data_IF_169689267514
#
_entry.id   IF_169689267514
#
_cell.length_a   1.000
_cell.length_b   1.000
_cell.length_c   1.000
_cell.angle_alpha   90.00
_cell.angle_beta   90.00
_cell.angle_gamma   90.00
#
_symmetry.space_group_name_H-M   'P 1'
#
loop_
_entity.id
_entity.type
_entity.pdbx_description
1 polymer ?
#
# COMPACT_ATOMS: atom_id res chain seq x y z
N UNK A 1 -17.23 65.27 -13.60
CA UNK A 1 -16.64 66.90 -14.01
C UNK A 1 -16.04 66.59 -14.62
N UNK A 2 -15.79 66.13 -16.26
CA UNK A 2 -15.06 66.67 -16.89
C UNK A 2 -13.67 65.72 -17.42
N UNK A 3 -13.61 64.88 -18.54
CA UNK A 3 -12.77 65.42 -19.79
C UNK A 3 -11.70 65.66 -19.70
N UNK A 4 -10.66 65.28 -20.60
CA UNK A 4 -10.14 65.36 -22.15
C UNK A 4 -9.34 64.26 -22.33
N UNK A 5 -9.06 63.47 -23.28
CA UNK A 5 -8.68 63.73 -25.09
C UNK A 5 -7.39 64.34 -24.95
N UNK A 6 -6.47 63.62 -25.35
CA UNK A 6 -6.27 63.54 -27.02
C UNK A 6 -4.69 63.41 -27.67
N UNK A 7 -4.21 62.84 -27.99
CA UNK A 7 -4.02 62.87 -29.39
C UNK A 7 -2.93 62.20 -30.27
N UNK A 8 -2.80 60.95 -30.64
CA UNK A 8 -2.28 61.62 -32.23
C UNK A 8 -0.60 61.84 -32.29
N UNK A 9 0.23 61.17 -33.35
CA UNK A 9 0.31 60.95 -34.42
C UNK A 9 1.53 60.13 -35.06
N UNK A 10 1.72 58.78 -35.71
CA UNK A 10 1.93 58.68 -37.11
C UNK A 10 3.41 59.28 -37.82
N UNK A 11 3.85 58.11 -38.42
CA UNK A 11 4.68 58.84 -39.56
C UNK A 11 6.13 57.47 -39.81
N UNK A 12 5.93 56.83 -40.66
CA UNK A 12 5.77 56.51 -41.61
C UNK A 12 7.08 56.28 -42.27
N UNK A 13 7.30 55.04 -43.19
CA UNK A 13 8.34 54.95 -44.15
C UNK A 13 9.60 55.19 -44.40
N UNK A 14 10.67 53.77 -44.33
CA UNK A 14 10.98 53.71 -46.05
C UNK A 14 11.78 52.31 -46.11
N UNK A 15 11.50 52.01 -47.05
CA UNK A 15 12.00 50.99 -47.85
C UNK A 15 13.81 51.02 -47.95
N UNK A 16 14.96 50.25 -48.36
CA UNK A 16 15.39 50.17 -49.53
C UNK A 16 16.21 48.76 -49.22
N UNK A 17 16.01 47.73 -49.70
CA UNK A 17 16.72 46.70 -50.75
C UNK A 17 18.24 46.71 -50.45
N UNK A 18 18.48 45.16 -50.94
CA UNK A 18 19.81 44.64 -51.24
C UNK A 18 21.01 44.20 -50.66
N UNK A 19 21.33 43.07 -50.56
CA UNK A 19 22.42 42.60 -50.71
C UNK A 19 22.30 40.97 -50.25
N UNK A 20 22.78 39.91 -51.39
CA UNK A 20 22.68 38.79 -51.13
C UNK A 20 24.09 38.61 -50.73
N UNK A 21 25.04 37.86 -50.08
CA UNK A 21 25.60 36.85 -50.07
C UNK A 21 25.63 35.22 -49.37
N UNK A 22 25.89 34.64 -50.23
CA UNK A 22 26.00 33.21 -50.44
C UNK A 22 26.89 32.74 -48.94
N UNK A 23 26.68 32.26 -48.01
CA UNK A 23 27.48 31.78 -46.76
C UNK A 23 27.04 29.93 -46.32
N UNK A 24 27.93 28.94 -46.84
CA UNK A 24 27.71 27.69 -46.62
C UNK A 24 27.51 27.17 -45.62
N UNK A 25 26.33 26.54 -45.24
CA UNK A 25 26.14 25.39 -44.33
C UNK A 25 26.98 24.39 -43.16
N UNK A 26 26.97 24.58 -42.06
CA UNK A 26 27.33 24.03 -41.34
C UNK A 26 25.96 23.06 -40.84
N UNK A 27 25.60 22.11 -40.84
CA UNK A 27 24.51 21.30 -40.34
C UNK A 27 24.97 20.80 -39.07
N UNK A 28 24.87 21.92 -37.68
CA UNK A 28 25.08 21.01 -36.57
C UNK A 28 24.05 20.04 -36.72
N UNK A 29 24.88 18.33 -36.19
CA UNK A 29 23.73 17.27 -35.74
C UNK A 29 23.68 17.45 -34.25
N UNK A 30 22.56 17.47 -34.02
CA UNK A 30 21.91 17.57 -33.36
C UNK A 30 22.42 16.21 -32.43
N UNK A 31 22.96 15.58 -31.22
CA UNK A 31 23.13 14.21 -31.03
C UNK A 31 21.55 13.37 -30.21
N UNK A 32 21.52 12.46 -31.42
CA UNK A 32 20.40 11.47 -30.57
C UNK A 32 20.73 11.17 -29.04
N UNK A 33 19.75 11.66 -28.42
CA UNK A 33 19.67 10.95 -27.19
C UNK A 33 19.56 9.22 -27.11
N UNK A 34 20.24 8.24 -27.47
CA UNK A 34 19.83 7.09 -27.12
C UNK A 34 19.06 7.07 -25.28
N UNK A 35 17.89 6.60 -25.60
CA UNK A 35 17.38 6.27 -24.45
C UNK A 35 18.37 4.94 -24.22
N UNK A 36 19.12 4.79 -23.29
CA UNK A 36 19.59 3.31 -22.89
C UNK A 36 18.45 3.05 -22.16
N UNK A 37 17.54 2.34 -22.72
CA UNK A 37 16.63 0.85 -21.91
C UNK A 37 17.48 -0.09 -21.45
N UNK A 38 18.27 0.49 -19.45
CA UNK A 38 18.72 -0.36 -18.97
C UNK A 38 17.69 -1.55 -18.74
N UNK A 39 17.64 -2.93 -18.91
CA UNK A 39 16.81 -3.50 -18.48
C UNK A 39 17.73 -4.16 -17.22
N UNK A 40 16.96 -3.88 -16.14
CA UNK A 40 17.10 -4.34 -14.55
C UNK A 40 16.09 -5.44 -15.02
N UNK A 41 16.24 -6.88 -15.22
CA UNK A 41 15.26 -7.65 -14.75
C UNK A 41 16.30 -8.87 -14.34
N UNK A 42 17.03 -9.08 -13.77
CA UNK A 42 17.41 -9.70 -12.42
C UNK A 42 17.85 -9.59 -11.50
N UNK A 43 16.89 -9.40 -10.72
CA UNK A 43 17.48 -9.47 -9.21
C UNK A 43 16.12 -9.78 -8.05
N UNK A 44 14.80 -10.54 -8.79
CA UNK A 44 13.60 -10.44 -7.58
C UNK A 44 13.63 -12.37 -7.74
N UNK A 45 14.21 -12.95 -7.86
CA UNK A 45 13.42 -14.73 -7.93
C UNK A 45 14.07 -15.18 -6.54
N UNK A 46 14.93 -14.31 -5.60
CA UNK A 46 15.71 -15.02 -4.45
C UNK A 46 14.68 -14.40 -2.97
N UNK A 47 14.25 -13.00 -3.08
CA UNK A 47 13.54 -12.55 -1.53
C UNK A 47 12.32 -13.26 -1.40
N UNK A 48 11.75 -14.63 -1.85
CA UNK A 48 10.44 -14.82 -1.51
C UNK A 48 10.51 -16.45 -1.40
N UNK A 49 11.42 -17.36 -1.19
CA UNK A 49 11.35 -18.41 -1.13
C UNK A 49 11.45 -18.89 0.11
N UNK A 50 10.25 -19.36 0.29
CA UNK A 50 10.33 -19.96 1.80
C UNK A 50 11.31 -21.41 2.40
N UNK A 51 11.97 -21.49 3.30
CA UNK A 51 11.98 -22.53 3.63
C UNK A 51 11.31 -23.54 3.95
N UNK A 52 12.01 -24.63 4.22
CA UNK A 52 11.50 -26.30 4.04
C UNK A 52 10.26 -25.30 5.86
N UNK A 53 10.52 -25.83 6.60
CA UNK A 53 9.88 -24.92 7.73
C UNK A 53 8.62 -24.19 7.78
N UNK A 54 8.98 -23.04 6.80
CA UNK A 54 7.52 -21.98 6.52
C UNK A 54 7.30 -22.68 5.50
N UNK A 55 7.28 -23.68 4.55
CA UNK A 55 6.64 -23.95 3.66
C UNK A 55 5.26 -25.48 4.54
N UNK A 56 6.13 -26.06 5.22
CA UNK A 56 4.94 -26.74 6.61
C UNK A 56 3.79 -25.67 7.67
N UNK A 57 4.54 -24.57 7.71
CA UNK A 57 3.78 -23.48 8.86
C UNK A 57 2.49 -22.91 7.60
N UNK A 58 2.75 -22.72 6.40
CA UNK A 58 1.96 -23.00 5.32
C UNK A 58 0.85 -23.62 5.12
N UNK A 59 1.30 -24.89 4.72
CA UNK A 59 0.42 -26.27 4.80
C UNK A 59 -0.20 -26.27 5.88
N UNK A 60 0.17 -26.22 6.97
CA UNK A 60 -0.78 -26.07 8.39
C UNK A 60 -2.04 -25.10 8.11
N UNK A 61 -1.33 -23.96 8.04
CA UNK A 61 -2.52 -23.14 7.78
C UNK A 61 -3.69 -23.15 6.68
N UNK A 62 -3.04 -23.71 5.32
CA UNK A 62 -4.23 -23.90 4.34
C UNK A 62 -5.39 -25.02 4.72
N UNK A 63 -4.90 -26.03 5.31
CA UNK A 63 -5.44 -26.82 6.26
C UNK A 63 -6.56 -26.70 7.22
N UNK A 64 -5.78 -25.60 8.15
CA UNK A 64 -6.76 -25.23 9.13
C UNK A 64 -8.36 -24.62 8.43
N UNK A 65 -7.54 -23.44 7.62
CA UNK A 65 -8.18 -22.65 6.80
C UNK A 65 -9.37 -23.65 6.00
N UNK A 66 -9.22 -24.31 5.56
CA UNK A 66 -9.80 -25.22 4.56
C UNK A 66 -10.90 -25.99 5.65
N UNK A 67 -10.81 -26.42 6.70
CA UNK A 67 -11.51 -27.04 7.59
C UNK A 67 -12.16 -26.15 8.62
N UNK A 68 -12.04 -25.06 8.56
CA UNK A 68 -12.63 -23.91 9.46
C UNK A 68 -13.82 -23.22 8.39
N UNK A 69 -13.05 -22.94 6.99
CA UNK A 69 -14.19 -22.38 6.49
C UNK A 69 -15.18 -22.73 5.70
N UNK A 70 -15.34 -24.56 6.14
CA UNK A 70 -16.73 -25.13 6.21
C UNK A 70 -17.71 -24.83 7.48
N UNK A 71 -17.25 -24.09 8.37
CA UNK A 71 -18.25 -24.02 9.56
C UNK A 71 -18.18 -22.26 9.59
N UNK A 72 -17.59 -21.33 9.11
CA UNK A 72 -17.22 -20.27 9.15
C UNK A 72 -17.22 -19.46 8.01
N UNK A 73 -17.50 -19.67 7.26
CA UNK A 73 -17.34 -18.56 5.69
C UNK A 73 -15.40 -17.38 6.00
N UNK A 74 -14.90 -18.12 6.09
CA UNK A 74 -13.67 -17.12 5.64
C UNK A 74 -13.15 -16.44 4.90
N UNK A 75 -13.68 -17.25 3.66
CA UNK A 75 -13.11 -17.15 2.18
C UNK A 75 -13.80 -17.83 1.44
N UNK A 76 -14.02 -16.98 0.16
CA UNK A 76 -14.79 -17.51 -1.13
C UNK A 76 -13.99 -18.58 -1.91
N UNK A 77 -12.67 -18.75 -1.44
CA UNK A 77 -11.78 -19.93 -2.05
C UNK A 77 -12.02 -21.60 -1.14
N UNK A 78 -11.91 -22.39 -1.47
CA UNK A 78 -12.70 -23.44 -1.21
C UNK A 78 -11.31 -24.98 -1.74
N UNK A 79 -11.26 -24.67 -2.39
CA UNK A 79 -9.95 -25.25 -3.20
C UNK A 79 -8.01 -24.86 -2.79
N UNK A 80 -7.47 -26.21 -2.62
CA UNK A 80 -6.35 -25.86 -2.16
C UNK A 80 -5.06 -25.02 -2.85
N UNK A 81 -5.24 -25.49 -3.83
CA UNK A 81 -4.20 -25.09 -5.09
C UNK A 81 -4.66 -23.42 -5.26
N UNK A 82 -6.03 -23.12 -5.48
CA UNK A 82 -6.63 -21.55 -5.15
C UNK A 82 -6.16 -20.49 -3.97
N UNK A 83 -6.27 -21.77 -2.92
CA UNK A 83 -5.98 -20.93 -1.64
C UNK A 83 -4.46 -20.56 -1.73
N UNK A 84 -3.22 -21.36 -1.97
CA UNK A 84 -1.98 -21.28 -2.50
C UNK A 84 -1.86 -20.04 -3.25
N UNK A 85 -2.69 -20.53 -4.77
CA UNK A 85 -2.10 -19.01 -6.10
C UNK A 85 -2.79 -17.36 -4.88
N UNK A 86 -4.01 -17.65 -4.81
CA UNK A 86 -5.08 -16.41 -4.50
C UNK A 86 -4.51 -15.74 -2.93
N UNK A 87 -4.43 -16.29 -2.17
CA UNK A 87 -3.52 -15.97 -0.48
C UNK A 87 -2.70 -16.04 -0.37
N UNK A 88 -2.03 -17.15 -0.46
CA UNK A 88 -0.25 -17.05 0.00
C UNK A 88 0.54 -16.18 -1.15
N UNK A 89 0.41 -16.51 -1.70
CA UNK A 89 1.35 -15.90 -3.19
C UNK A 89 0.94 -14.38 -3.21
N UNK A 90 -0.15 -14.03 -3.39
CA UNK A 90 -0.98 -12.40 -3.18
C UNK A 90 -0.41 -12.02 -1.80
N UNK A 91 -0.43 -12.44 -0.47
CA UNK A 91 0.25 -12.12 0.63
C UNK A 91 1.65 -11.51 0.98
N UNK A 92 2.35 -12.71 0.42
CA UNK A 92 3.75 -12.91 0.03
C UNK A 92 4.22 -10.87 -1.24
N UNK A 93 3.73 -11.35 -2.12
CA UNK A 93 3.71 -10.12 -3.57
C UNK A 93 3.60 -9.04 -2.85
N UNK A 94 3.19 -9.08 -1.36
CA UNK A 94 3.29 -7.32 -1.02
C UNK A 94 4.32 -6.97 -0.16
N UNK A 95 5.22 -7.97 0.25
CA UNK A 95 6.73 -7.63 1.08
C UNK A 95 7.86 -7.10 -0.04
N UNK A 96 7.91 -7.55 -1.27
CA UNK A 96 9.03 -6.72 -1.91
C UNK A 96 9.15 -5.41 -2.25
N UNK A 97 7.73 -4.47 -2.87
CA UNK A 97 7.75 -3.48 -2.04
C UNK A 97 7.63 -2.45 -1.20
N UNK A 98 7.01 -3.28 0.20
CA UNK A 98 7.08 -2.73 1.42
C UNK A 98 8.66 -2.60 2.03
N UNK A 99 9.60 -3.99 1.43
CA UNK A 99 10.47 -3.77 2.31
C UNK A 99 11.49 -2.91 1.52
N UNK A 100 11.50 -3.05 0.38
CA UNK A 100 11.81 -1.69 -0.61
C UNK A 100 12.07 -0.26 -0.39
N UNK A 101 10.54 0.05 0.31
CA UNK A 101 9.91 1.50 0.50
C UNK A 101 10.64 1.88 1.75
N UNK A 102 10.78 0.73 2.86
CA UNK A 102 11.43 1.19 4.18
C UNK A 102 12.80 1.12 4.35
N UNK A 103 13.62 0.19 3.15
CA UNK A 103 14.86 0.55 3.47
C UNK A 103 15.47 1.91 2.54
N UNK A 104 14.61 1.56 1.60
CA UNK A 104 15.06 2.78 0.89
C UNK A 104 15.29 4.32 1.31
N UNK A 105 14.37 4.46 2.39
CA UNK A 105 14.43 5.82 3.19
C UNK A 105 15.34 5.51 4.83
N UNK A 106 15.87 4.63 4.95
CA UNK A 106 17.04 4.48 5.62
C UNK A 106 16.13 3.58 7.19
N UNK A 107 14.87 2.71 6.88
CA UNK A 107 14.60 1.82 8.22
C UNK A 107 15.60 0.70 7.61
N UNK A 108 15.10 0.00 8.88
CA UNK A 108 15.75 -0.91 9.51
C UNK A 108 14.74 -2.20 9.54
N UNK A 109 14.89 -3.24 8.69
CA UNK A 109 14.04 -3.93 8.26
C UNK A 109 13.82 -5.46 9.11
N UNK A 110 14.97 -5.27 10.11
CA UNK A 110 15.57 -6.60 11.20
C UNK A 110 14.31 -6.81 12.10
N UNK A 111 13.87 -6.17 12.56
CA UNK A 111 12.52 -6.32 13.47
C UNK A 111 11.21 -5.07 13.21
N UNK A 112 10.61 -5.09 12.53
CA UNK A 112 9.43 -4.42 12.39
C UNK A 112 8.46 -4.63 12.99
N UNK A 113 7.63 -4.11 13.33
CA UNK A 113 5.87 -4.14 14.04
C UNK A 113 5.13 -3.54 13.21
N UNK A 114 4.53 -4.86 12.26
CA UNK A 114 3.51 -4.51 11.44
C UNK A 114 1.66 -5.07 12.05
N UNK A 115 0.86 -4.18 12.03
CA UNK A 115 -0.37 -4.48 12.25
C UNK A 115 -1.29 -4.85 11.02
N UNK A 116 -1.79 -5.73 11.02
CA UNK A 116 -2.59 -6.39 9.67
C UNK A 116 -4.25 -5.80 9.94
N UNK A 117 -4.89 -5.29 9.75
CA UNK A 117 -5.98 -4.42 9.91
C UNK A 117 -7.33 -4.89 8.91
N UNK A 118 -7.93 -5.37 9.87
CA UNK A 118 -9.25 -6.34 9.50
C UNK A 118 -8.57 -8.16 9.16
N UNK A 119 -7.99 -8.30 9.52
CA UNK A 119 -7.15 -9.74 9.35
C UNK A 119 -8.18 -10.58 8.82
N UNK A 120 -9.45 -10.93 9.27
CA UNK A 120 -10.16 -11.60 8.63
C UNK A 120 -9.54 -13.69 8.34
N UNK A 121 -9.16 -14.06 7.69
CA UNK A 121 -8.69 -14.99 7.68
C UNK A 121 -7.18 -15.32 8.00
N UNK A 122 -6.76 -14.11 8.56
CA UNK A 122 -5.06 -13.78 8.83
C UNK A 122 -4.54 -13.27 7.75
N UNK A 123 -5.19 -12.89 6.47
CA UNK A 123 -4.32 -12.73 5.21
C UNK A 123 -4.48 -11.03 4.86
N UNK A 124 -2.74 -10.51 4.79
CA UNK A 124 -1.77 -10.97 4.52
C UNK A 124 -1.21 -11.40 5.97
N UNK A 125 -1.35 -11.34 7.28
CA UNK A 125 -0.59 -11.00 8.14
C UNK A 125 -0.35 -12.30 8.40
N UNK A 126 -0.53 -13.56 8.78
CA UNK A 126 -0.21 -15.35 9.05
C UNK A 126 1.06 -14.78 8.02
N UNK A 127 0.51 -15.00 6.42
CA UNK A 127 1.85 -15.51 5.69
C UNK A 127 2.80 -14.68 5.57
N UNK A 128 2.62 -13.36 6.05
CA UNK A 128 3.91 -12.49 6.23
C UNK A 128 4.56 -12.54 7.97
N UNK A 129 3.86 -13.08 8.47
CA UNK A 129 4.77 -13.54 10.11
C UNK A 129 5.88 -14.95 9.45
N UNK A 130 5.21 -15.87 8.90
CA UNK A 130 6.02 -17.06 8.36
C UNK A 130 7.09 -16.76 7.57
N UNK A 131 6.87 -15.83 6.46
CA UNK A 131 8.20 -15.07 5.43
C UNK A 131 8.66 -14.33 6.61
N UNK A 132 8.59 -13.49 7.59
CA UNK A 132 9.72 -12.54 8.55
C UNK A 132 9.40 -13.07 10.04
N UNK A 133 10.18 -14.05 10.23
CA UNK A 133 10.13 -14.31 11.78
C UNK A 133 10.45 -13.22 12.77
N UNK A 134 11.60 -12.28 12.31
CA UNK A 134 11.99 -11.80 13.17
C UNK A 134 11.15 -10.03 13.19
N UNK A 135 10.05 -10.22 12.45
CA UNK A 135 9.17 -9.02 12.99
C UNK A 135 7.90 -9.39 13.35
N UNK A 136 7.53 -8.46 14.27
CA UNK A 136 6.60 -8.53 15.42
C UNK A 136 5.01 -8.37 14.35
N UNK A 137 4.37 -9.31 14.68
CA UNK A 137 2.43 -9.38 14.10
C UNK A 137 1.74 -8.73 15.38
N UNK A 138 0.51 -8.34 14.90
CA UNK A 138 -0.60 -7.73 15.58
C UNK A 138 -1.54 -7.83 14.54
N UNK A 139 -2.64 -9.04 14.78
CA UNK A 139 -3.77 -9.57 13.80
C UNK A 139 -4.73 -8.43 14.63
N UNK A 140 -5.29 -7.67 14.18
CA UNK A 140 -6.41 -6.46 14.57
C UNK A 140 -7.84 -7.50 13.80
N UNK A 141 -8.59 -7.81 13.87
CA UNK A 141 -10.02 -8.40 13.69
C UNK A 141 -10.82 -8.00 14.84
N UNK A 142 -11.79 -7.33 14.58
CA UNK A 142 -13.54 -6.93 15.19
C UNK A 142 -14.40 -8.32 15.25
N UNK A 143 -14.60 -9.23 14.82
CA UNK A 143 -15.16 -10.21 14.75
C UNK A 143 -14.47 -11.46 15.60
N UNK A 144 -14.93 -11.53 16.68
CA UNK A 144 -14.88 -12.22 17.61
C UNK A 144 -14.44 -14.05 17.36
N UNK A 145 -15.58 -14.50 16.69
CA UNK A 145 -15.04 -15.76 15.87
C UNK A 145 -14.22 -16.02 15.11
N UNK A 146 -13.79 -14.70 13.71
CA UNK A 146 -12.55 -14.50 13.47
C UNK A 146 -11.23 -14.99 14.15
N UNK A 147 -11.30 -14.15 15.33
CA UNK A 147 -10.18 -14.27 16.09
C UNK A 147 -9.76 -15.46 17.00
N UNK A 148 -11.04 -15.90 17.06
CA UNK A 148 -11.07 -17.67 17.67
C UNK A 148 -10.20 -18.50 16.68
N UNK A 149 -10.50 -17.99 15.15
CA UNK A 149 -9.78 -18.79 14.20
C UNK A 149 -8.16 -18.64 13.84
N UNK A 150 -7.89 -16.75 13.88
CA UNK A 150 -6.57 -16.52 14.11
C UNK A 150 -6.38 -17.40 15.37
N UNK A 151 -6.40 -16.88 16.59
CA UNK A 151 -5.79 -17.71 17.32
C UNK A 151 -5.42 -19.29 17.17
N UNK A 152 -6.36 -19.99 16.87
CA UNK A 152 -6.20 -22.04 16.66
C UNK A 152 -4.54 -21.47 15.42
N UNK A 153 -5.41 -20.66 14.48
CA UNK A 153 -3.95 -20.89 13.24
C UNK A 153 -2.53 -20.26 14.07
N UNK A 154 -2.46 -19.46 14.82
CA UNK A 154 -1.37 -19.12 15.08
C UNK A 154 -0.76 -20.31 16.21
N UNK A 155 -2.02 -20.98 16.69
CA UNK A 155 -1.12 -21.85 17.25
C UNK A 155 -0.69 -23.14 17.05
N UNK A 156 -1.76 -23.77 15.43
CA UNK A 156 -0.96 -25.16 14.71
C UNK A 156 0.13 -24.64 14.04
N UNK A 157 0.26 -23.00 13.44
CA UNK A 157 1.57 -22.72 12.76
C UNK A 157 2.53 -22.89 13.58
N UNK A 158 2.87 -22.84 14.90
CA UNK A 158 3.78 -22.62 15.86
C UNK A 158 3.99 -21.65 16.19
N UNK A 159 3.23 -19.90 15.64
CA UNK A 159 4.30 -18.31 15.05
C UNK A 159 4.31 -18.18 16.80
N UNK A 160 5.19 -17.85 16.76
CA UNK A 160 5.81 -16.97 18.38
C UNK A 160 5.95 -15.60 18.58
N UNK A 161 5.95 -14.74 16.85
CA UNK A 161 5.56 -13.49 16.60
C UNK A 161 4.51 -12.84 16.35
N UNK A 162 3.07 -13.67 16.13
CA UNK A 162 1.85 -12.52 16.16
C UNK A 162 1.21 -12.90 17.25
N UNK A 163 0.35 -11.47 17.54
CA UNK A 163 -0.80 -11.25 18.52
C UNK A 163 -1.63 -11.50 18.00
N UNK A 164 -2.75 -11.73 18.47
CA UNK A 164 -4.21 -11.72 18.21
C UNK A 164 -4.82 -10.47 18.95
N UNK A 165 -5.53 -9.37 18.02
CA UNK A 165 -5.99 -8.63 18.96
C UNK A 165 -7.98 -8.51 18.29
N UNK A 166 -8.23 -8.76 19.63
CA UNK A 166 -10.08 -9.01 19.30
C UNK A 166 -10.92 -7.41 19.12
N UNK A 167 -10.90 -6.67 18.50
CA UNK A 167 -11.21 -4.86 18.42
C UNK A 167 -11.37 -4.62 17.34
N UNK A 168 -12.16 -3.42 17.23
CA UNK A 168 -12.15 -2.37 16.62
C UNK A 168 -11.02 -1.71 15.78
N UNK A 169 -10.39 -1.37 14.41
CA UNK A 169 -9.79 -0.30 13.82
C UNK A 169 -9.60 1.25 14.46
N UNK A 170 -11.13 1.66 14.63
CA UNK A 170 -11.45 2.73 15.43
C UNK A 170 -11.20 3.11 16.66
N UNK A 171 -11.71 1.88 17.61
CA UNK A 171 -11.21 1.41 19.17
C UNK A 171 -9.67 1.61 19.09
N UNK A 172 -9.17 0.65 18.22
CA UNK A 172 -7.50 0.52 18.61
C UNK A 172 -6.72 1.57 18.26
N UNK A 173 -7.02 2.48 16.88
CA UNK A 173 -6.53 3.81 16.81
C UNK A 173 -6.82 4.63 17.88
N UNK A 174 -7.38 4.65 18.63
CA UNK A 174 -7.99 5.86 19.79
C UNK A 174 -7.44 5.43 20.93
N UNK A 175 -6.73 4.07 21.31
CA UNK A 175 -6.04 3.34 22.37
C UNK A 175 -4.75 3.92 22.47
N UNK A 176 -4.18 3.94 23.69
CA UNK A 176 -2.97 4.57 23.62
C UNK A 176 -1.78 3.38 23.76
N UNK A 177 -2.29 2.25 23.68
CA UNK A 177 -0.69 0.74 23.18
C UNK A 177 -0.73 0.96 22.03
N UNK A 178 -1.97 1.43 21.30
CA UNK A 178 -1.44 1.10 19.52
C UNK A 178 -1.77 1.97 18.64
N UNK A 179 -1.87 3.32 19.41
CA UNK A 179 -2.17 4.69 18.65
C UNK A 179 -0.70 5.10 18.20
N UNK A 180 -0.34 4.99 16.41
CA UNK A 180 0.99 5.54 15.87
C UNK A 180 2.24 4.57 16.55
N UNK A 181 2.31 3.75 16.97
CA UNK A 181 2.99 2.56 17.58
C UNK A 181 3.17 1.71 16.69
N UNK A 182 3.00 1.13 15.62
CA UNK A 182 3.48 0.51 14.07
C UNK A 182 3.98 1.39 13.11
N UNK A 183 5.38 0.22 12.71
CA UNK A 183 6.20 0.75 11.62
C UNK A 183 5.16 0.39 10.58
N UNK A 184 4.46 -0.57 10.33
CA UNK A 184 3.68 -0.66 9.63
C UNK A 184 2.51 -1.29 9.57
N UNK A 185 1.31 -0.23 9.10
CA UNK A 185 -0.01 -1.32 8.74
C UNK A 185 -0.48 -1.68 7.31
N UNK A 186 -0.88 -2.71 7.58
CA UNK A 186 -1.34 -3.73 6.27
C UNK A 186 -2.94 -4.06 5.94
N UNK A 187 -3.13 -3.85 5.38
CA UNK A 187 -4.97 -3.91 4.95
C UNK A 187 -5.00 -4.69 3.35
N UNK A 188 -6.03 -6.18 3.65
CA UNK A 188 -6.44 -6.58 2.38
C UNK A 188 -7.68 -6.77 2.20
N UNK A 189 -8.88 -5.97 1.18
CA UNK A 189 -9.74 -6.30 0.83
C UNK A 189 -11.14 -6.23 1.82
N UNK A 190 -10.93 -5.29 2.84
CA UNK A 190 -11.34 -4.71 4.13
C UNK A 190 -12.51 -3.39 3.54
N UNK A 191 -12.06 -2.83 2.63
CA UNK A 191 -12.98 -1.74 2.51
C UNK A 191 -12.31 -0.74 1.23
N UNK A 192 -12.93 0.45 1.14
CA UNK A 192 -12.61 1.88 0.12
C UNK A 192 -11.62 2.32 0.79
N UNK A 193 -9.99 2.34 0.06
CA UNK A 193 -8.83 3.32 0.70
C UNK A 193 -9.67 4.62 1.37
N UNK A 194 -10.16 5.52 0.92
CA UNK A 194 -10.44 6.68 1.97
C UNK A 194 -11.01 5.98 3.26
N UNK A 195 -11.71 4.82 3.15
CA UNK A 195 -12.22 4.43 4.78
C UNK A 195 -10.68 3.52 5.50
N UNK A 196 -10.27 2.69 4.74
CA UNK A 196 -9.17 2.09 5.26
C UNK A 196 -7.64 3.04 5.46
N UNK A 197 -8.21 4.44 5.17
CA UNK A 197 -7.03 5.19 5.59
C UNK A 197 -7.01 5.50 7.01
N UNK A 198 -8.81 5.71 7.75
CA UNK A 198 -9.13 6.36 8.85
C UNK A 198 -8.69 4.99 9.68
N UNK A 199 -8.70 3.58 9.11
CA UNK A 199 -8.95 2.46 9.92
C UNK A 199 -6.73 2.13 10.23
N UNK A 200 -6.52 2.18 9.41
CA UNK A 200 -4.98 2.22 9.62
C UNK A 200 -3.55 3.30 9.98
N UNK A 201 -4.07 4.64 8.85
CA UNK A 201 -3.04 5.44 9.90
C UNK A 201 -3.05 6.01 11.07
N UNK A 202 -4.08 6.00 11.67
CA UNK A 202 -3.86 6.27 13.39
C UNK A 202 -2.90 5.08 14.46
N UNK A 203 -2.93 4.09 13.60
CA UNK A 203 -1.51 3.06 13.97
C UNK A 203 -0.43 3.47 13.86
N UNK A 204 -0.21 3.58 12.51
CA UNK A 204 0.99 3.76 12.13
C UNK A 204 1.92 5.24 12.95
N UNK A 205 3.25 4.55 13.02
CA UNK A 205 3.89 6.09 13.80
C UNK A 205 4.42 6.89 12.48
N UNK A 206 4.79 8.12 13.20
CA UNK A 206 5.30 9.00 12.17
C UNK A 206 6.80 8.74 11.63
N UNK A 207 6.87 8.35 9.79
CA UNK A 207 7.65 8.12 9.52
C UNK A 207 7.51 6.22 9.22
N UNK A 208 6.51 5.63 9.77
CA UNK A 208 6.14 4.72 9.27
C UNK A 208 5.20 4.41 7.69
N UNK A 209 4.86 3.30 7.12
CA UNK A 209 4.33 3.43 6.09
C UNK A 209 2.85 2.88 6.33
N UNK A 210 1.59 3.13 5.12
CA UNK A 210 0.63 2.41 5.37
C UNK A 210 0.81 0.86 4.21
N UNK A 211 0.38 0.20 3.88
CA UNK A 211 0.32 -0.59 2.27
C UNK A 211 -1.21 -0.87 2.21
N UNK A 212 -1.82 -1.03 1.14
CA UNK A 212 -3.00 -1.44 1.11
C UNK A 212 -2.96 -2.71 -0.26
N UNK A 213 -3.14 -3.76 0.26
CA UNK A 213 -3.34 -4.70 -0.86
C UNK A 213 -4.77 -4.50 -1.76
N UNK A 214 -4.36 -4.00 -3.01
CA UNK A 214 -5.60 -3.52 -4.21
C UNK A 214 -5.73 -4.58 -5.58
N UNK A 215 -6.84 -5.05 -5.93
CA UNK A 215 -6.94 -5.34 -7.38
C UNK A 215 -6.41 -4.35 -7.90
N UNK A 216 -6.37 -4.76 -9.77
CA UNK A 216 -6.39 -4.39 -10.64
C UNK A 216 -6.90 -2.53 -10.95
N UNK A 217 -5.86 -1.87 -11.70
CA UNK A 217 -6.18 -0.37 -11.30
C UNK A 217 -7.42 0.14 -9.85
N UNK A 218 -6.21 0.73 -9.08
CA UNK A 218 -6.49 1.26 -7.87
C UNK A 218 -6.65 2.84 -8.47
N UNK A 219 -6.81 3.60 -9.59
CA UNK A 219 -5.96 4.77 -9.57
C UNK A 219 -7.35 5.73 -9.28
N UNK A 220 -8.73 5.50 -9.58
CA UNK A 220 -9.91 5.99 -9.04
C UNK A 220 -10.25 6.32 -7.67
N UNK A 221 -9.65 5.34 -7.06
CA UNK A 221 -9.74 5.11 -5.60
C UNK A 221 -8.77 5.67 -4.82
N UNK A 222 -7.74 5.37 -5.25
CA UNK A 222 -6.38 6.83 -4.77
C UNK A 222 -6.98 7.98 -5.05
N UNK A 223 -7.19 8.29 -5.99
CA UNK A 223 -7.75 9.74 -6.06
C UNK A 223 -9.17 10.32 -4.82
N UNK A 224 -9.90 9.24 -4.94
CA UNK A 224 -11.07 10.07 -3.95
C UNK A 224 -10.68 9.56 -2.65
N UNK A 225 -9.53 8.46 -2.06
CA UNK A 225 -8.96 8.79 -0.69
C UNK A 225 -7.85 9.70 -0.47
N UNK A 226 -7.22 10.48 -1.56
CA UNK A 226 -5.94 11.67 -1.30
C UNK A 226 -6.37 12.84 -0.34
N UNK A 227 -8.05 13.05 0.01
CA UNK A 227 -8.11 14.19 1.06
C UNK A 227 -8.29 13.15 2.63
N UNK A 228 -8.62 12.09 2.18
CA UNK A 228 -9.01 11.40 3.91
C UNK A 228 -7.39 11.01 4.30
N UNK A 229 -6.61 10.70 3.54
CA UNK A 229 -5.20 10.19 3.37
C UNK A 229 -4.47 11.82 4.15
N UNK A 230 -4.62 12.77 3.27
CA UNK A 230 -3.94 14.05 3.72
C UNK A 230 -4.57 14.76 5.01
N UNK A 231 -5.54 14.70 5.24
CA UNK A 231 -6.35 14.85 7.10
C UNK A 231 -5.65 14.12 8.24
N UNK A 232 -5.59 12.97 7.64
CA UNK A 232 -4.73 11.81 8.71
C UNK A 232 -3.32 11.98 8.34
N UNK A 233 -3.07 12.76 8.18
CA UNK A 233 -1.00 13.15 8.18
C UNK A 233 -0.46 12.11 7.04
N UNK A 234 -1.14 12.04 6.21
CA UNK A 234 -0.30 10.72 5.22
C UNK A 234 0.24 11.60 3.79
N UNK A 235 0.90 11.01 3.23
CA UNK A 235 0.79 11.05 1.91
C UNK A 235 0.89 9.70 0.82
N UNK A 236 0.69 10.08 -0.33
CA UNK A 236 0.97 8.46 -1.21
C UNK A 236 2.33 8.93 -1.16
N UNK A 237 3.02 7.42 -1.25
CA UNK A 237 4.60 6.73 -1.43
C UNK A 237 4.79 6.36 -2.87
N UNK A 238 3.75 5.38 -3.16
CA UNK A 238 4.27 4.77 -4.45
C UNK A 238 2.94 3.64 -4.63
N UNK A 239 2.23 3.21 -5.86
CA UNK A 239 1.95 2.47 -6.49
C UNK A 239 2.62 1.24 -7.65
N UNK A 240 2.48 0.25 -6.93
CA UNK A 240 3.85 -0.81 -7.23
C UNK A 240 2.46 -2.28 -8.02
N UNK A 241 2.89 -2.54 -9.21
CA UNK A 241 2.66 -4.00 -9.48
C UNK A 241 2.90 -5.18 -8.72
N UNK A 242 2.27 -5.60 -7.83
CA UNK A 242 2.72 -7.36 -7.21
C UNK A 242 2.68 -8.59 -8.53
N UNK A 243 3.73 -9.13 -8.03
CA UNK A 243 3.54 -10.43 -8.82
C UNK A 243 2.41 -11.55 -8.00
N UNK A 244 1.44 -11.03 -8.60
CA UNK A 244 0.23 -11.33 -8.27
C UNK A 244 -1.03 -11.36 -9.70
N UNK A 245 -1.59 -12.43 -9.52
CA UNK A 245 -2.67 -12.30 -10.64
C UNK A 245 -4.16 -12.33 -9.93
N UNK A 246 -4.98 -11.63 -9.68
CA UNK A 246 -6.31 -11.75 -9.26
C UNK A 246 -7.13 -12.29 -10.59
N UNK A 247 -8.71 -12.43 -10.40
CA UNK A 247 -9.71 -12.84 -11.40
C UNK A 247 -9.78 -11.47 -12.06
N UNK A 248 -9.38 -10.47 -12.07
CA UNK A 248 -9.69 -9.17 -12.86
C UNK A 248 -8.26 -8.46 -13.41
N UNK A 249 -7.59 -9.25 -13.44
CA UNK A 249 -5.73 -8.75 -13.91
C UNK A 249 -5.02 -8.75 -12.66
N UNK A 250 -3.49 -8.28 -12.93
CA UNK A 250 -2.39 -8.01 -12.17
C UNK A 250 -3.31 -7.12 -10.77
N UNK A 251 -2.61 -7.85 -10.02
CA UNK A 251 -2.81 -7.09 -7.95
C UNK A 251 -1.79 -5.98 -8.02
N UNK A 252 -2.55 -5.10 -7.32
CA UNK A 252 -1.13 -3.70 -6.87
C UNK A 252 -1.08 -3.49 -5.42
N UNK A 253 -0.12 -2.85 -4.73
CA UNK A 253 0.00 -2.52 -3.83
C UNK A 253 0.30 -0.93 -3.60
N UNK A 254 -0.31 -0.19 -2.72
CA UNK A 254 -0.85 1.16 -2.57
C UNK A 254 0.18 1.50 -1.54
N UNK A 255 1.19 2.10 -1.53
CA UNK A 255 1.63 2.60 -0.34
C UNK A 255 1.66 4.16 0.36
N UNK A 256 1.61 4.20 1.25
CA UNK A 256 1.55 5.45 2.30
C UNK A 256 2.19 5.76 3.27
N UNK A 257 3.47 7.13 2.85
CA UNK A 257 4.05 7.68 4.20
C UNK A 257 2.87 8.47 5.46
N UNK A 258 3.14 7.86 6.10
CA UNK A 258 3.03 8.84 7.80
C UNK A 258 3.67 9.56 7.42
N UNK A 259 3.90 11.00 7.45
CA UNK A 259 4.18 12.15 7.69
C UNK A 259 4.07 13.13 8.95
N UNK A 260 3.03 13.35 9.27
CA UNK A 260 2.50 13.98 10.30
C UNK A 260 1.66 12.60 11.52
N UNK A 261 1.67 13.19 12.79
CA UNK A 261 0.52 12.52 13.45
C UNK A 261 -0.67 13.16 13.18
N UNK A 262 -1.49 12.12 13.42
CA UNK A 262 -3.39 11.88 13.14
C UNK A 262 -3.64 12.91 14.14
N UNK A 263 -4.47 13.70 13.42
CA UNK A 263 -5.06 14.53 14.41
C UNK A 263 -6.06 13.66 15.56
N UNK A 264 -6.32 14.07 16.84
CA UNK A 264 -7.00 13.45 18.28
C UNK A 264 -8.24 12.61 17.94
N UNK A 265 -8.86 13.90 17.19
CA UNK A 265 -10.60 13.27 16.57
C UNK A 265 -10.20 12.11 15.77
N UNK A 266 -10.01 11.25 15.22
CA UNK A 266 -9.98 10.04 14.35
C UNK A 266 -8.70 8.63 15.20
N UNK A 267 -9.35 8.47 14.66
CA UNK A 267 -10.20 8.00 13.95
C UNK A 267 -11.63 7.60 14.80
N UNK A 268 -13.44 8.34 13.72
CA UNK A 268 -13.99 8.38 14.59
C UNK A 268 -14.29 7.49 15.42
N UNK A 269 -15.72 7.84 15.89
CA UNK A 269 -16.27 6.39 16.11
C UNK A 269 -16.66 5.10 15.69
N UNK A 270 -16.71 3.78 16.10
CA UNK A 270 -16.92 3.27 15.27
C UNK A 270 -18.07 2.96 14.31
N UNK A 271 -17.69 2.40 13.24
CA UNK A 271 -18.63 2.83 11.91
C UNK A 271 -19.00 3.73 11.53
N UNK A 272 -18.50 4.80 12.11
CA UNK A 272 -18.46 6.38 11.45
C UNK A 272 -17.73 6.38 10.16
N UNK A 273 -16.63 5.63 10.09
CA UNK A 273 -15.94 5.57 8.80
C UNK A 273 -16.16 4.88 7.73
N UNK A 274 -16.77 3.96 8.00
CA UNK A 274 -17.50 2.84 6.82
C UNK A 274 -19.31 4.17 6.36
N UNK A 275 -20.30 4.93 7.23
CA UNK A 275 -21.06 5.08 6.50
C UNK A 275 -20.62 6.60 6.16
N UNK A 276 -19.84 7.55 6.74
CA UNK A 276 -19.83 8.61 6.17
C UNK A 276 -18.12 8.85 5.96
N UNK A 277 -17.35 8.36 4.87
CA UNK A 277 -16.16 8.59 4.28
C UNK A 277 -15.42 9.88 4.67
N UNK A 278 -14.47 9.76 5.05
CA UNK A 278 -13.68 11.72 5.06
C UNK A 278 -13.47 12.15 3.43
#
# INVERSE_FOLDING_TARGET
CRMSLCCCSAGSRRLLLSRLLLGQGRQARRPLLHLRTTATAAASSSATSLSTQQQRQVSLYVEALLDWNQRMNLTAVTDESEVMTRHVVDSLAVLPPLEHAYTSRGGDISGISLVDVGSGAGLPGLILAVARPSWKFTLLESMRKRCTFLEHAVEVMELSNVDVVCDRAESAGQSHDFRESFDVAAARAVAELKILAEYCLPLVRVGGLFIAAKGHDPHEEIRSAKAAVGKLGASMLDLCNVESMGPHGQRTAVLYLKERTTPKKYPRQPGTPSKTPL
#
